data_IF_545007781542
#
_entry.id   IF_545007781542
#
_cell.length_a   1.000
_cell.length_b   1.000
_cell.length_c   1.000
_cell.angle_alpha   90.00
_cell.angle_beta   90.00
_cell.angle_gamma   90.00
#
_symmetry.space_group_name_H-M   'P 1'
#
loop_
_entity.id
_entity.type
_entity.pdbx_description
1 polymer ?
#
# COMPACT_ATOMS: atom_id res chain seq x y z
N UNK A 1 8.93 1.24 3.30
CA UNK A 1 9.62 2.85 3.41
C UNK A 1 9.80 2.85 1.79
N UNK A 2 11.29 2.11 1.78
CA UNK A 2 12.20 2.48 0.73
C UNK A 2 11.26 2.80 -0.57
N UNK A 3 10.17 2.32 -0.86
CA UNK A 3 9.52 2.59 -2.42
C UNK A 3 8.47 4.10 -1.98
N UNK A 4 8.40 4.41 -0.66
CA UNK A 4 7.68 5.69 -0.54
C UNK A 4 8.83 6.67 -0.94
N UNK A 5 10.25 6.62 0.10
CA UNK A 5 10.90 7.62 -0.39
C UNK A 5 11.33 8.13 -2.02
N UNK A 6 11.21 6.46 -2.45
CA UNK A 6 11.92 6.86 -3.96
C UNK A 6 10.91 8.22 -4.31
N UNK A 7 9.18 7.23 -4.18
CA UNK A 7 8.06 8.06 -4.78
C UNK A 7 8.46 9.86 -4.30
N UNK A 8 8.58 9.85 -3.02
CA UNK A 8 8.88 11.50 -2.84
C UNK A 8 10.11 11.92 -3.31
N UNK A 9 11.30 11.36 -3.86
CA UNK A 9 11.93 12.17 -4.20
C UNK A 9 11.96 12.23 -5.69
N UNK A 10 11.38 11.42 -6.50
CA UNK A 10 11.05 11.64 -7.91
C UNK A 10 9.97 12.75 -7.98
N UNK A 11 8.74 12.37 -7.29
CA UNK A 11 7.18 13.25 -7.81
C UNK A 11 7.43 14.87 -6.70
N UNK A 12 9.21 14.83 -5.83
CA UNK A 12 9.16 16.63 -5.15
C UNK A 12 8.42 17.43 -6.25
N UNK A 13 7.47 18.25 -5.75
CA UNK A 13 6.50 19.78 -6.58
C UNK A 13 5.51 19.11 -7.56
N UNK A 14 5.89 17.81 -7.83
CA UNK A 14 4.87 17.20 -8.92
C UNK A 14 3.56 16.18 -8.65
N UNK A 15 2.35 16.55 -9.07
CA UNK A 15 1.59 15.64 -8.82
C UNK A 15 1.39 14.56 -9.50
N UNK A 16 1.38 12.92 -8.53
CA UNK A 16 1.83 11.99 -9.27
C UNK A 16 0.62 11.84 -10.77
N UNK A 17 0.73 11.12 -11.61
CA UNK A 17 -0.27 10.80 -12.70
C UNK A 17 -1.33 9.64 -12.33
N UNK A 18 -0.84 9.52 -11.20
CA UNK A 18 -2.29 8.67 -10.34
C UNK A 18 -2.82 9.25 -9.31
N UNK A 19 -2.48 10.25 -8.83
CA UNK A 19 -2.95 11.30 -7.83
C UNK A 19 -4.00 12.14 -8.74
N UNK A 20 -5.18 12.52 -8.25
CA UNK A 20 -6.10 13.69 -8.21
C UNK A 20 -5.32 15.38 -9.16
N UNK A 21 -5.91 15.89 -9.85
CA UNK A 21 -5.16 17.11 -10.40
C UNK A 21 -5.37 18.29 -9.08
N UNK A 22 -4.79 18.97 -8.44
CA UNK A 22 -4.25 19.64 -7.72
C UNK A 22 -3.95 18.79 -6.11
N UNK A 23 -3.67 17.71 -5.93
CA UNK A 23 -3.33 16.67 -4.85
C UNK A 23 -1.60 16.89 -4.77
N UNK A 24 -1.26 17.88 -4.30
CA UNK A 24 0.27 17.70 -3.78
C UNK A 24 0.48 16.57 -2.56
N UNK A 25 1.67 16.38 -2.84
CA UNK A 25 2.28 14.82 -1.95
C UNK A 25 2.28 15.47 -0.71
N UNK A 26 1.80 15.24 0.82
CA UNK A 26 2.27 16.04 1.57
C UNK A 26 2.71 14.62 2.08
N UNK A 27 4.02 14.10 2.05
CA UNK A 27 5.07 13.41 2.65
C UNK A 27 6.04 13.77 3.95
N UNK A 28 5.34 14.13 5.07
CA UNK A 28 5.94 14.67 6.59
C UNK A 28 6.67 13.17 7.02
N UNK A 29 7.57 14.26 8.08
CA UNK A 29 8.15 12.95 8.78
C UNK A 29 6.76 11.79 9.94
N UNK A 30 5.92 12.16 10.08
CA UNK A 30 4.91 11.51 11.02
C UNK A 30 4.01 10.61 9.82
N UNK A 31 3.96 10.85 8.37
CA UNK A 31 3.55 10.09 7.31
C UNK A 31 4.37 8.40 7.42
N UNK A 32 5.44 9.29 7.27
CA UNK A 32 6.99 7.89 7.10
C UNK A 32 6.80 6.84 8.49
N UNK A 33 6.91 7.59 9.76
CA UNK A 33 6.62 6.90 10.77
C UNK A 33 5.80 5.86 10.74
N UNK A 34 4.36 6.64 10.72
CA UNK A 34 3.23 5.87 10.37
C UNK A 34 3.32 4.80 9.26
N UNK A 35 4.20 4.87 7.58
CA UNK A 35 4.84 3.54 7.23
C UNK A 35 5.63 2.57 8.01
N UNK A 36 6.14 3.12 8.54
CA UNK A 36 7.46 2.30 9.31
C UNK A 36 6.71 1.36 10.31
N UNK A 37 5.57 1.97 11.07
CA UNK A 37 5.20 1.35 12.04
C UNK A 37 3.77 0.13 11.63
N UNK A 38 3.46 0.65 10.14
CA UNK A 38 2.58 -0.25 10.06
C UNK A 38 2.35 -2.08 10.12
N UNK A 39 3.79 -2.37 9.59
CA UNK A 39 3.76 -4.08 9.61
C UNK A 39 3.17 -4.85 11.25
N UNK A 40 3.58 -3.57 12.03
CA UNK A 40 3.50 -4.38 14.26
C UNK A 40 2.07 -3.25 14.30
N UNK A 41 1.54 -2.38 14.02
CA UNK A 41 0.60 -1.97 14.69
C UNK A 41 -1.06 -1.88 13.89
N UNK A 42 -0.93 -1.58 12.22
CA UNK A 42 -2.39 -2.14 11.51
C UNK A 42 -2.32 -3.22 10.77
N UNK A 43 -1.18 -3.80 10.10
CA UNK A 43 -1.19 -4.71 9.64
C UNK A 43 -1.82 -6.01 10.25
N UNK A 44 -1.87 -6.38 11.77
CA UNK A 44 -2.44 -7.80 12.08
C UNK A 44 -3.76 -7.77 11.87
N UNK A 45 -4.33 -6.10 12.55
CA UNK A 45 -5.56 -5.84 12.48
C UNK A 45 -6.24 -5.89 11.36
N UNK A 46 -6.05 -5.78 10.21
CA UNK A 46 -6.40 -5.92 9.03
C UNK A 46 -6.42 -7.37 8.50
N UNK A 47 -5.49 -8.39 9.19
CA UNK A 47 -5.42 -9.80 8.82
C UNK A 47 -6.35 -10.06 9.55
N UNK A 48 -6.39 -9.92 10.53
CA UNK A 48 -7.58 -10.74 11.97
C UNK A 48 -9.30 -10.24 10.62
N UNK A 49 -9.31 -9.04 10.30
CA UNK A 49 -10.66 -8.67 9.87
C UNK A 49 -10.90 -9.29 8.37
N UNK A 50 -9.71 -9.62 7.57
CA UNK A 50 -9.74 -10.22 6.47
C UNK A 50 -9.91 -11.63 6.44
N UNK A 51 -9.39 -12.32 7.71
CA UNK A 51 -9.75 -13.67 8.20
C UNK A 51 -11.27 -13.97 8.78
N UNK A 52 -11.86 -13.26 8.99
CA UNK A 52 -13.77 -13.16 9.71
C UNK A 52 -14.25 -12.65 8.37
N UNK A 53 -13.63 -12.09 7.17
CA UNK A 53 -14.62 -12.13 5.80
C UNK A 53 -14.25 -13.13 4.94
N UNK A 54 -13.43 -14.17 5.18
CA UNK A 54 -13.26 -15.57 4.40
C UNK A 54 -14.18 -16.30 4.44
N UNK A 55 -14.93 -16.23 5.08
CA UNK A 55 -16.44 -16.64 5.27
C UNK A 55 -17.13 -16.30 4.25
N UNK A 56 -17.41 -15.73 4.06
CA UNK A 56 -18.51 -15.12 3.27
C UNK A 56 -17.76 -14.61 2.00
N UNK A 57 -16.52 -14.42 1.62
CA UNK A 57 -15.75 -14.25 0.46
C UNK A 57 -14.74 -14.55 0.19
N UNK A 58 -14.03 -15.10 -0.94
CA UNK A 58 -13.00 -15.39 -1.26
C UNK A 58 -11.97 -14.34 -1.22
N UNK A 59 -11.00 -14.39 -0.40
CA UNK A 59 -10.18 -13.53 0.04
C UNK A 59 -8.73 -13.95 -0.47
N UNK A 60 -7.82 -13.09 -1.20
CA UNK A 60 -6.64 -13.78 -1.76
C UNK A 60 -5.41 -12.91 -1.35
N UNK A 61 -4.60 -13.45 -0.45
CA UNK A 61 -3.41 -12.66 -0.02
C UNK A 61 -1.66 -12.54 -0.99
N UNK A 62 -2.14 -11.99 -1.65
CA UNK A 62 -0.21 -11.52 -2.69
C UNK A 62 0.26 -11.07 -1.58
N UNK A 63 1.74 -12.01 -1.85
CA UNK A 63 2.63 -11.18 -0.57
C UNK A 63 4.09 -10.85 -1.41
N UNK A 64 4.21 -10.97 -3.03
CA UNK A 64 4.94 -10.52 -3.83
C UNK A 64 5.03 -10.07 -5.07
N UNK A 65 5.29 -9.64 -5.29
CA UNK A 65 5.18 -8.84 -7.09
C UNK A 65 4.89 -9.85 -8.06
N UNK A 66 5.75 -11.16 -7.98
CA UNK A 66 5.49 -12.08 -8.75
C UNK A 66 4.74 -12.88 -8.38
N UNK A 67 3.54 -13.15 -7.40
CA UNK A 67 2.08 -13.43 -6.85
C UNK A 67 1.04 -12.81 -7.65
N UNK A 68 1.53 -11.41 -7.53
CA UNK A 68 0.64 -10.28 -8.19
C UNK A 68 0.40 -10.39 -9.35
N UNK A 69 1.80 -10.89 -10.52
CA UNK A 69 2.08 -11.14 -11.48
C UNK A 69 1.37 -12.02 -12.44
N UNK A 70 1.42 -13.29 -11.94
CA UNK A 70 0.59 -14.48 -11.49
C UNK A 70 -0.66 -14.31 -11.52
N UNK A 71 -1.19 -13.64 -10.71
CA UNK A 71 -2.64 -13.83 -10.56
C UNK A 71 -3.35 -12.58 -11.33
N UNK A 72 -2.80 -11.75 -11.98
CA UNK A 72 -3.23 -11.08 -13.14
C UNK A 72 -2.76 -11.97 -14.45
N UNK A 73 -2.33 -12.56 -14.56
CA UNK A 73 -1.99 -13.34 -15.77
C UNK A 73 -2.97 -14.79 -15.98
N UNK A 74 -3.67 -14.79 -14.88
CA UNK A 74 -4.62 -16.23 -14.68
C UNK A 74 -5.92 -15.62 -15.01
N UNK A 75 -6.28 -14.09 -15.37
CA UNK A 75 -7.32 -13.64 -15.29
C UNK A 75 -7.13 -12.96 -16.55
#
# INVERSE_FOLDING_TARGET
VYRAFKRMMQYRNKTRPDMGEGCEERIDLNFLKWIWDYPNSKRPDILKKLEQLSEDKKVIILKSPNEVQRFLDKF
#
